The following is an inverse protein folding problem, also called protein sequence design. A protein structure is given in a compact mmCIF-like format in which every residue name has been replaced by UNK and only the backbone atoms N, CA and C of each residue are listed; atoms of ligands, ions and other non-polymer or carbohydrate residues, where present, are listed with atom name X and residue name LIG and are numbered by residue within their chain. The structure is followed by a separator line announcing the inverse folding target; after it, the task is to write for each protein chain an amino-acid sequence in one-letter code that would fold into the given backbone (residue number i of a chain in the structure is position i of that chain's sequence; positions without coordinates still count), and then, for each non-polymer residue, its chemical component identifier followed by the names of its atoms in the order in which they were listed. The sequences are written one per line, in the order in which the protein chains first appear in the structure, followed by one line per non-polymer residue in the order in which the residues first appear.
data_IF_915703745787
#
_entry.id   IF_915703745787
#
_cell.length_a   1.000
_cell.length_b   1.000
_cell.length_c   1.000
_cell.angle_alpha   90.00
_cell.angle_beta   90.00
_cell.angle_gamma   90.00
#
_symmetry.space_group_name_H-M   'P 1'
#
loop_
_entity.id
_entity.type
_entity.pdbx_description
1 polymer ?
#
# COMPACT_ATOMS: atom_id res chain seq x y z
N UNK A 1 12.49 12.27 15.43
CA UNK A 1 10.90 12.46 14.51
C UNK A 1 10.01 13.36 15.63
N UNK A 2 9.85 13.08 16.61
CA UNK A 2 8.78 14.31 17.19
C UNK A 2 8.94 15.58 17.12
N UNK A 3 9.77 16.11 16.58
CA UNK A 3 10.52 17.89 16.72
C UNK A 3 10.13 17.90 15.12
N UNK A 4 9.38 18.40 14.02
CA UNK A 4 9.42 18.34 13.02
C UNK A 4 8.12 19.09 13.28
N UNK A 5 7.77 20.41 12.72
CA UNK A 5 6.39 21.15 12.25
C UNK A 5 6.10 20.52 11.39
N UNK A 6 4.98 18.99 11.29
CA UNK A 6 4.70 18.68 10.23
C UNK A 6 3.15 18.74 9.98
N UNK A 7 2.78 19.40 8.70
CA UNK A 7 0.87 19.71 8.56
C UNK A 7 0.39 18.19 8.26
N UNK A 8 -0.40 17.82 8.86
CA UNK A 8 -0.69 16.33 9.06
C UNK A 8 -2.06 16.47 8.41
N UNK A 9 -2.38 16.14 7.53
CA UNK A 9 -4.03 15.55 6.68
C UNK A 9 -4.18 13.97 7.17
N UNK A 10 -5.20 14.05 7.31
CA UNK A 10 -6.14 12.47 7.17
C UNK A 10 -6.99 12.55 5.71
N UNK A 11 -6.80 12.17 5.34
CA UNK A 11 -7.77 11.70 3.98
C UNK A 11 -8.61 9.96 4.02
N UNK A 12 -9.78 9.90 4.18
CA UNK A 12 -9.99 8.45 4.58
C UNK A 12 -10.20 8.22 2.53
N UNK A 13 -9.52 7.16 2.39
CA UNK A 13 -9.13 6.53 0.93
C UNK A 13 -9.37 5.12 0.94
N UNK A 14 -10.66 5.09 -0.30
CA UNK A 14 -11.34 3.10 -0.52
C UNK A 14 -10.38 2.66 0.11
N UNK A 15 -10.88 1.24 -0.19
CA UNK A 15 -9.68 -0.11 0.15
C UNK A 15 -9.38 -0.38 -1.49
N UNK A 16 -10.17 -0.12 -2.39
CA UNK A 16 -9.63 -0.06 -3.39
C UNK A 16 -8.33 0.61 -4.15
N UNK A 17 -8.23 1.52 -3.36
CA UNK A 17 -7.26 2.86 -3.77
C UNK A 17 -5.49 2.36 -2.17
N UNK A 18 -6.27 1.63 -1.30
CA UNK A 18 -5.30 1.46 -0.53
C UNK A 18 -4.48 0.34 -0.65
N UNK A 19 -4.90 -0.76 -1.75
CA UNK A 19 -3.89 -1.96 -1.55
C UNK A 19 -2.36 -2.08 -1.72
N UNK A 20 -2.27 -1.67 -2.08
CA UNK A 20 -0.37 -1.36 -1.88
C UNK A 20 0.32 -1.06 -0.61
N UNK A 21 -0.74 -0.32 0.17
CA UNK A 21 -0.25 -0.20 1.51
C UNK A 21 -1.20 -1.53 2.64
N UNK A 22 -1.90 -2.00 2.27
CA UNK A 22 -2.47 -3.34 2.34
C UNK A 22 -1.34 -4.53 2.33
N UNK A 23 -0.93 -4.59 1.45
CA UNK A 23 0.06 -5.66 0.81
C UNK A 23 1.32 -5.70 1.51
N UNK A 24 1.69 -4.28 1.95
CA UNK A 24 3.20 -4.04 2.63
C UNK A 24 2.88 -4.41 3.95
N UNK A 25 1.64 -4.29 4.57
CA UNK A 25 1.33 -4.48 5.95
C UNK A 25 1.26 -5.86 6.05
N UNK A 26 0.29 -6.54 5.30
CA UNK A 26 0.84 -8.01 5.36
C UNK A 26 1.70 -8.61 5.16
N UNK A 27 2.92 -8.36 4.38
CA UNK A 27 4.26 -8.36 3.99
C UNK A 27 5.20 -8.80 5.17
N UNK A 28 4.68 -7.38 5.98
CA UNK A 28 5.24 -6.92 7.38
C UNK A 28 5.48 -8.27 7.88
N UNK A 29 4.51 -9.17 8.56
CA UNK A 29 4.37 -10.42 9.26
C UNK A 29 5.50 -11.48 9.35
N UNK A 30 5.90 -11.90 7.89
CA UNK A 30 6.99 -12.16 7.38
C UNK A 30 8.48 -11.81 7.31
N UNK A 31 8.53 -10.57 7.55
CA UNK A 31 9.78 -10.00 7.57
C UNK A 31 10.92 -9.35 9.03
N UNK A 32 11.55 -9.71 9.09
CA UNK A 32 12.54 -9.34 10.09
C UNK A 32 12.00 -7.58 10.94
N UNK A 33 11.83 -7.62 12.04
CA UNK A 33 11.55 -6.75 13.06
C UNK A 33 12.71 -5.96 12.58
N UNK A 34 12.27 -4.28 12.27
CA UNK A 34 12.96 -3.05 12.23
C UNK A 34 12.60 -2.49 10.55
N UNK A 35 13.32 -1.90 10.10
CA UNK A 35 12.55 -1.32 8.49
C UNK A 35 13.36 -1.79 7.52
N UNK A 36 12.27 -2.70 6.80
CA UNK A 36 12.70 -3.27 5.40
C UNK A 36 12.73 -2.21 4.09
N UNK A 37 13.57 -2.10 3.88
CA UNK A 37 13.83 -1.18 2.47
C UNK A 37 13.30 -2.56 1.14
N UNK A 38 13.38 -2.63 0.10
CA UNK A 38 12.87 -2.89 -1.09
C UNK A 38 13.58 -2.37 -2.18
N UNK A 39 14.52 -2.35 -2.78
CA UNK A 39 15.10 -2.18 -4.34
C UNK A 39 14.12 -2.00 -5.56
N UNK A 40 13.49 -3.59 -5.37
CA UNK A 40 12.23 -3.48 -6.41
C UNK A 40 10.90 -3.98 -5.88
N UNK A 41 9.96 -3.28 -6.53
CA UNK A 41 8.57 -3.91 -6.04
C UNK A 41 8.43 -5.31 -5.24
N UNK A 42 8.19 -5.64 -4.00
CA UNK A 42 7.96 -7.30 -3.93
C UNK A 42 6.82 -7.89 -4.35
N UNK A 43 7.30 -8.91 -4.60
CA UNK A 43 6.21 -10.13 -5.17
C UNK A 43 5.25 -10.63 -4.20
N UNK A 44 3.84 -10.52 -4.94
CA UNK A 44 2.55 -10.58 -4.62
C UNK A 44 2.07 -9.02 -3.94
N UNK A 45 2.73 -7.98 -4.58
CA UNK A 45 2.53 -6.30 -4.50
C UNK A 45 2.27 -5.71 -5.99
N UNK A 46 3.49 -6.43 -6.42
CA UNK A 46 3.53 -5.92 -8.07
C UNK A 46 2.47 -5.66 -8.64
N UNK A 47 1.48 -6.77 -8.97
CA UNK A 47 0.56 -6.44 -10.03
C UNK A 47 -0.57 -5.64 -9.59
N UNK A 48 -0.63 -5.04 -8.50
CA UNK A 48 -1.46 -4.07 -8.06
C UNK A 48 -0.70 -2.46 -8.28
N UNK A 49 0.58 -3.19 -7.66
CA UNK A 49 1.38 -1.30 -8.07
C UNK A 49 1.76 -1.61 -9.47
N UNK A 50 1.63 -2.12 -10.66
CA UNK A 50 1.58 -2.41 -12.25
C UNK A 50 0.62 -1.53 -12.37
N UNK A 51 -0.69 -2.24 -11.61
CA UNK A 51 -2.03 -1.42 -12.26
C UNK A 51 -2.00 -0.26 -12.28
N UNK A 52 -1.94 0.52 -10.86
CA UNK A 52 -2.07 1.94 -10.30
C UNK A 52 -0.80 2.77 -10.75
N UNK A 53 0.18 2.14 -11.47
CA UNK A 53 1.31 3.06 -12.18
C UNK A 53 0.38 2.96 -13.34
N UNK A 54 0.13 2.18 -14.36
CA UNK A 54 -0.51 2.48 -15.73
C UNK A 54 -2.05 3.33 -15.21
N UNK A 55 -2.44 3.05 -14.41
CA UNK A 55 -3.76 3.66 -13.91
C UNK A 55 -5.17 2.69 -14.50
N UNK A 56 -4.36 1.86 -14.35
CA UNK A 56 -6.10 0.26 -14.54
C UNK A 56 -6.74 0.33 -13.12
N UNK A 57 -8.05 1.05 -13.33
CA UNK A 57 -9.12 0.77 -12.15
C UNK A 57 -9.94 -0.89 -12.71
N UNK A 58 -10.22 -1.29 -11.96
CA UNK A 58 -10.78 -2.73 -11.59
C UNK A 58 -12.15 -2.70 -10.77
N UNK A 59 -13.37 -2.55 -11.22
CA UNK A 59 -14.80 -2.18 -10.90
C UNK A 59 -14.86 -3.70 -9.46
N UNK A 60 -15.28 -3.31 -8.20
CA UNK A 60 -15.11 -4.64 -7.15
C UNK A 60 -16.44 -5.43 -7.51
N UNK A 61 -16.78 -6.73 -8.17
CA UNK A 61 -17.78 -6.93 -7.58
C UNK A 61 -18.58 -7.45 -6.37
N UNK A 62 -19.32 -6.81 -5.63
CA UNK A 62 -19.99 -7.07 -4.41
C UNK A 62 -21.38 -7.85 -4.81
N UNK A 63 -21.16 -9.05 -3.54
CA UNK A 63 -22.84 -9.49 -3.69
C UNK A 63 -23.69 -9.19 -2.82
N UNK A 64 -25.00 -9.11 -3.07
CA UNK A 64 -26.20 -8.63 -2.30
C UNK A 64 -26.50 -9.89 -1.62
#
# INVERSE_FOLDING_TARGET
MLSLNWEVKLKHIYREENHCADGLANLAFILPKGIVLFDVCPDGIRERFDADVIGVSTPRLVSI
#
